data_IF_269316272599
#
_entry.id   IF_269316272599
#
_cell.length_a   1.000
_cell.length_b   1.000
_cell.length_c   1.000
_cell.angle_alpha   90.00
_cell.angle_beta   90.00
_cell.angle_gamma   90.00
#
_symmetry.space_group_name_H-M   'P 1'
#
loop_
_entity.id
_entity.type
_entity.pdbx_description
1 polymer ?
#
# COMPACT_ATOMS: atom_id res chain seq x y z
N UNK A 1 10.14 6.56 21.59
CA UNK A 1 11.70 6.95 21.66
C UNK A 1 12.68 6.07 20.53
N UNK A 2 13.54 6.65 19.88
CA UNK A 2 14.38 6.45 18.95
C UNK A 2 15.76 5.62 19.13
N UNK A 3 16.04 4.85 18.49
CA UNK A 3 17.32 4.32 18.08
C UNK A 3 18.03 4.66 17.29
N UNK A 4 19.11 5.14 17.11
CA UNK A 4 20.10 4.80 15.46
C UNK A 4 20.54 3.51 15.71
N UNK A 5 20.16 2.42 15.29
CA UNK A 5 21.02 1.29 15.03
C UNK A 5 21.40 1.00 13.51
N UNK A 6 22.71 0.78 13.70
CA UNK A 6 23.52 0.31 12.38
C UNK A 6 22.95 -1.00 11.69
N UNK A 7 22.68 -1.63 10.34
CA UNK A 7 21.70 -2.65 9.70
C UNK A 7 22.45 -4.01 10.37
N UNK A 8 23.49 -3.47 10.06
CA UNK A 8 24.17 -5.17 10.29
C UNK A 8 24.32 -5.56 11.85
N UNK A 9 23.88 -4.80 13.08
CA UNK A 9 23.78 -4.52 14.81
C UNK A 9 22.25 -4.79 14.87
N UNK A 10 21.24 -4.17 14.17
CA UNK A 10 19.80 -4.35 14.14
C UNK A 10 19.09 -6.16 14.67
N UNK A 11 19.25 -6.86 13.40
CA UNK A 11 19.01 -8.33 14.01
C UNK A 11 19.63 -9.01 14.88
N UNK A 12 20.55 -8.56 15.52
CA UNK A 12 21.42 -9.40 16.62
C UNK A 12 20.69 -8.77 17.80
N UNK A 13 20.34 -7.45 17.58
CA UNK A 13 19.71 -6.77 18.76
C UNK A 13 18.04 -7.43 19.38
N UNK A 14 17.97 -7.39 18.16
CA UNK A 14 16.40 -8.32 18.09
C UNK A 14 16.48 -9.58 18.76
N UNK A 15 17.23 -10.51 18.03
CA UNK A 15 17.43 -11.33 18.76
C UNK A 15 17.91 -11.62 20.45
N UNK A 16 18.50 -10.82 20.51
CA UNK A 16 18.91 -10.75 22.11
C UNK A 16 17.81 -10.17 22.76
N UNK A 17 17.05 -9.81 22.74
CA UNK A 17 16.13 -8.82 23.30
C UNK A 17 14.75 -10.20 23.55
N UNK A 18 14.38 -11.17 22.44
CA UNK A 18 13.77 -12.28 22.14
C UNK A 18 14.14 -13.09 23.18
N UNK A 19 15.61 -13.53 23.01
CA UNK A 19 16.28 -14.48 24.50
C UNK A 19 15.87 -14.15 25.70
N UNK A 20 16.22 -13.07 25.94
CA UNK A 20 15.60 -11.38 27.60
C UNK A 20 15.04 -11.87 27.80
N UNK A 21 13.82 -11.81 26.78
CA UNK A 21 12.44 -11.27 27.13
C UNK A 21 11.16 -12.15 26.49
N UNK A 22 11.67 -13.21 25.38
CA UNK A 22 10.79 -13.86 24.74
C UNK A 22 10.01 -13.53 24.15
N UNK A 23 9.45 -14.21 23.01
CA UNK A 23 9.16 -14.41 21.21
C UNK A 23 8.69 -12.95 21.57
N UNK A 24 7.50 -12.77 22.81
CA UNK A 24 6.47 -11.89 22.78
C UNK A 24 6.82 -10.43 23.04
N UNK A 25 9.08 -10.49 23.23
CA UNK A 25 9.27 -9.51 24.22
C UNK A 25 9.75 -8.59 23.48
N UNK A 26 9.43 -8.46 21.62
CA UNK A 26 9.67 -7.48 20.75
C UNK A 26 9.15 -8.10 19.49
N UNK A 27 7.92 -7.52 19.10
CA UNK A 27 7.29 -7.10 17.95
C UNK A 27 7.19 -6.43 16.87
N UNK A 28 7.40 -6.59 15.70
CA UNK A 28 7.19 -5.50 14.77
C UNK A 28 6.67 -5.14 14.20
N UNK A 29 6.05 -3.42 14.12
CA UNK A 29 5.10 -2.91 13.71
C UNK A 29 4.10 -3.59 11.93
N UNK A 30 3.03 -3.22 11.99
CA UNK A 30 2.45 -3.47 10.46
C UNK A 30 2.74 -2.70 10.00
N UNK A 31 3.15 -2.43 8.43
CA UNK A 31 2.74 -1.37 7.20
C UNK A 31 1.42 -2.07 6.38
N UNK A 32 0.84 -0.97 6.03
CA UNK A 32 -0.20 -1.05 4.92
C UNK A 32 0.35 -0.12 4.41
N UNK A 33 0.15 -1.01 2.81
CA UNK A 33 0.28 -0.58 1.44
C UNK A 33 -0.92 0.45 0.96
N UNK A 34 -1.14 1.35 0.32
CA UNK A 34 -2.38 1.25 -0.70
C UNK A 34 -2.06 1.57 -2.08
N UNK A 35 -2.91 0.70 -2.86
CA UNK A 35 -3.00 0.76 -4.38
C UNK A 35 -2.63 2.26 -4.51
N UNK A 36 -1.70 2.12 -5.46
CA UNK A 36 -1.62 3.61 -6.16
C UNK A 36 -2.39 3.52 -7.52
N UNK A 37 -2.78 5.05 -8.18
CA UNK A 37 -3.57 5.32 -9.06
C UNK A 37 -3.17 4.31 -10.50
N UNK A 38 -2.30 4.37 -10.66
CA UNK A 38 -1.59 3.59 -12.07
C UNK A 38 -1.95 1.64 -11.71
N UNK A 39 -1.73 1.37 -10.32
CA UNK A 39 -1.85 -0.09 -9.72
C UNK A 39 -3.51 -0.09 -9.97
N UNK A 40 -4.11 0.61 -9.44
CA UNK A 40 -5.63 0.72 -9.42
C UNK A 40 -6.23 0.63 -11.39
N UNK A 41 -5.44 1.23 -12.53
CA UNK A 41 -5.87 0.87 -13.46
C UNK A 41 -5.67 -0.35 -14.01
N UNK A 42 -4.40 -0.57 -13.52
CA UNK A 42 -4.00 -1.87 -13.84
C UNK A 42 -5.07 -3.17 -13.28
N UNK A 43 -5.08 -3.09 -11.99
CA UNK A 43 -6.17 -4.05 -11.48
C UNK A 43 -7.22 -4.03 -12.10
N UNK A 44 -8.08 -2.97 -12.16
CA UNK A 44 -8.80 -2.55 -13.09
C UNK A 44 -9.51 -3.25 -14.18
N UNK A 45 -8.41 -3.09 -15.33
CA UNK A 45 -8.39 -3.89 -17.13
C UNK A 45 -8.29 -4.92 -16.40
N UNK A 46 -7.29 -6.23 -15.91
CA UNK A 46 -7.82 -7.59 -15.70
C UNK A 46 -9.28 -7.95 -14.95
N UNK A 47 -9.44 -7.10 -14.07
CA UNK A 47 -10.67 -7.70 -13.50
C UNK A 47 -12.13 -6.89 -14.39
N UNK A 48 -12.11 -6.32 -15.18
CA UNK A 48 -13.01 -5.55 -16.33
C UNK A 48 -13.73 -6.67 -16.75
N UNK A 49 -14.82 -6.60 -16.84
CA UNK A 49 -15.63 -7.77 -17.36
C UNK A 49 -16.84 -7.12 -18.42
N UNK A 50 -17.05 -7.36 -19.57
CA UNK A 50 -18.38 -7.15 -20.24
C UNK A 50 -18.29 -8.04 -21.67
N UNK A 51 -19.38 -8.11 -22.32
CA UNK A 51 -19.43 -9.17 -23.54
C UNK A 51 -18.26 -8.69 -24.11
N UNK A 52 -17.93 -7.56 -24.76
CA UNK A 52 -16.96 -6.96 -25.86
C UNK A 52 -15.35 -8.00 -25.08
N UNK A 53 -15.68 -7.89 -23.94
CA UNK A 53 -13.93 -8.39 -22.76
C UNK A 53 -14.23 -8.95 -21.69
N UNK A 54 -14.98 -10.39 -22.47
CA UNK A 54 -14.81 -11.61 -20.98
C UNK A 54 -13.74 -12.15 -20.63
N UNK A 55 -12.73 -11.47 -20.80
CA UNK A 55 -11.44 -11.58 -20.62
C UNK A 55 -10.58 -11.02 -19.99
N UNK A 56 -11.30 -9.56 -19.59
CA UNK A 56 -10.58 -8.61 -19.02
C UNK A 56 -10.08 -7.60 -20.41
N UNK A 57 -9.62 -6.16 -19.89
CA UNK A 57 -8.84 -5.30 -20.59
C UNK A 57 -7.58 -6.45 -21.08
N UNK A 58 -7.40 -6.18 -22.29
CA UNK A 58 -5.87 -6.66 -22.65
C UNK A 58 -4.70 -5.93 -22.01
N UNK A 59 -3.37 -5.96 -21.95
CA UNK A 59 -2.41 -6.27 -20.83
C UNK A 59 -1.88 -4.93 -21.58
N UNK A 60 -1.37 -4.87 -22.82
CA UNK A 60 -0.80 -3.75 -23.23
C UNK A 60 -1.92 -2.06 -23.24
N UNK A 61 -3.18 -2.45 -23.36
CA UNK A 61 -4.07 -1.58 -23.45
C UNK A 61 -4.04 -0.70 -21.60
N UNK A 62 -3.76 -1.88 -21.04
CA UNK A 62 -4.41 -1.52 -19.32
C UNK A 62 -2.84 -0.73 -19.03
N UNK A 63 -1.05 -1.36 -19.47
CA UNK A 63 -0.12 -0.28 -19.53
C UNK A 63 -0.35 0.96 -20.33
N UNK A 64 -0.96 0.93 -21.49
CA UNK A 64 -1.27 2.19 -22.12
C UNK A 64 -1.75 3.20 -21.04
N UNK A 65 -3.08 3.21 -20.51
CA UNK A 65 -3.68 3.59 -19.59
C UNK A 65 -3.44 4.32 -18.43
N UNK A 66 -1.97 3.42 -17.70
CA UNK A 66 -1.64 3.29 -17.00
C UNK A 66 -0.35 4.03 -17.27
N UNK A 67 0.25 4.19 -18.20
CA UNK A 67 0.99 5.20 -18.29
C UNK A 67 0.64 6.62 -19.02
N UNK A 68 -0.91 6.74 -18.91
CA UNK A 68 -0.82 8.40 -19.23
C UNK A 68 -1.14 9.31 -17.97
N UNK A 69 -1.16 8.24 -16.68
CA UNK A 69 -1.31 8.63 -15.47
C UNK A 69 0.23 9.34 -15.06
N UNK A 70 0.24 10.88 -15.20
CA UNK A 70 1.65 11.48 -14.99
C UNK A 70 1.98 11.57 -13.53
N UNK A 71 3.18 12.19 -13.19
CA UNK A 71 3.70 12.36 -11.89
C UNK A 71 4.52 13.38 -11.66
N UNK A 72 4.86 13.72 -10.85
CA UNK A 72 5.92 14.87 -10.52
C UNK A 72 6.48 15.07 -9.15
N UNK A 73 7.79 15.07 -8.72
CA UNK A 73 8.55 14.81 -8.23
C UNK A 73 8.59 13.68 -7.23
N UNK A 74 8.86 12.51 -8.36
CA UNK A 74 8.26 10.84 -7.64
C UNK A 74 6.90 10.71 -7.41
N UNK A 75 6.12 11.67 -7.21
CA UNK A 75 4.72 11.03 -6.91
C UNK A 75 3.64 11.20 -8.34
N UNK A 76 3.05 10.12 -8.07
CA UNK A 76 2.06 9.55 -9.32
C UNK A 76 0.52 10.83 -8.61
N UNK A 77 0.01 11.10 -9.59
CA UNK A 77 -1.49 11.40 -9.78
C UNK A 77 -2.47 11.19 -8.89
N UNK A 78 -3.31 11.36 -7.97
CA UNK A 78 -4.60 11.08 -8.20
C UNK A 78 -5.39 10.83 -9.83
N UNK A 79 -6.42 9.02 -9.23
CA UNK A 79 -7.30 9.61 -10.44
C UNK A 79 -8.41 10.84 -10.49
N UNK A 80 -8.65 11.36 -8.47
CA UNK A 80 -9.37 12.90 -8.92
C UNK A 80 -8.18 13.80 -9.85
N UNK A 81 -7.31 13.67 -9.34
CA UNK A 81 -6.39 14.64 -10.27
C UNK A 81 -6.48 15.04 -11.43
N UNK A 82 -6.40 13.45 -12.30
CA UNK A 82 -6.14 13.09 -13.74
C UNK A 82 -7.49 13.51 -14.31
N UNK A 83 -8.97 13.35 -13.40
CA UNK A 83 -10.12 13.80 -13.95
C UNK A 83 -10.55 14.90 -14.16
N UNK A 84 -9.99 15.43 -12.58
CA UNK A 84 -10.87 17.04 -11.94
C UNK A 84 -9.65 17.89 -12.09
N UNK A 85 -8.35 17.64 -12.49
CA UNK A 85 -7.20 18.71 -11.87
C UNK A 85 -7.27 19.14 -10.40
N UNK A 86 -6.14 19.41 -10.53
CA UNK A 86 -5.86 20.50 -8.95
C UNK A 86 -5.44 21.61 -9.16
N UNK A 87 -5.97 22.73 -8.89
CA UNK A 87 -6.10 23.95 -8.74
C UNK A 87 -4.59 24.72 -8.61
N UNK A 88 -4.47 24.24 -6.89
CA UNK A 88 -3.56 24.39 -5.83
C UNK A 88 -2.60 23.60 -6.77
N UNK A 89 -2.07 22.90 -7.22
CA UNK A 89 -0.75 22.38 -8.51
C UNK A 89 -1.03 22.74 -9.65
N UNK A 90 -1.55 23.58 -9.86
CA UNK A 90 -1.85 23.69 -11.46
C UNK A 90 -1.95 22.99 -12.44
N UNK A 91 -2.26 21.98 -11.77
CA UNK A 91 -2.69 20.68 -12.39
C UNK A 91 -4.12 20.75 -13.39
N UNK A 92 -4.26 20.14 -14.73
CA UNK A 92 -5.43 20.79 -15.33
C UNK A 92 -5.74 19.19 -15.77
N UNK A 93 -7.41 18.86 -15.64
CA UNK A 93 -8.02 17.38 -16.28
C UNK A 93 -6.85 16.78 -17.41
N UNK A 94 -6.52 15.90 -17.20
CA UNK A 94 -6.08 14.97 -18.33
C UNK A 94 -6.92 14.29 -19.19
N UNK A 95 -7.42 14.71 -20.43
CA UNK A 95 -8.47 14.71 -21.76
C UNK A 95 -8.25 13.26 -22.08
N UNK A 96 -7.13 13.29 -22.44
CA UNK A 96 -6.40 11.76 -23.12
C UNK A 96 -6.50 10.50 -22.23
N UNK A 97 -6.40 10.83 -21.04
CA UNK A 97 -6.79 9.65 -19.83
C UNK A 97 -8.36 9.55 -20.04
N UNK A 98 -8.64 10.87 -19.78
CA UNK A 98 -10.73 10.64 -19.49
C UNK A 98 -11.42 9.86 -21.09
N UNK A 99 -10.87 10.40 -22.00
CA UNK A 99 -11.36 10.06 -23.22
C UNK A 99 -10.92 8.25 -23.25
N UNK A 100 -9.77 7.73 -23.33
CA UNK A 100 -9.13 6.95 -23.22
C UNK A 100 -9.76 5.79 -21.88
N UNK A 101 -10.07 6.24 -21.17
CA UNK A 101 -11.29 5.66 -20.15
C UNK A 101 -12.12 4.93 -20.38
N UNK A 102 -13.06 6.31 -20.82
CA UNK A 102 -14.34 5.73 -21.17
C UNK A 102 -14.83 5.22 -22.19
N UNK A 103 -13.71 4.97 -23.08
CA UNK A 103 -13.76 3.72 -24.37
C UNK A 103 -14.87 2.50 -23.41
N UNK A 104 -14.23 2.04 -22.07
CA UNK A 104 -14.67 1.04 -21.00
C UNK A 104 -15.88 1.25 -20.49
N UNK A 105 -16.71 1.28 -20.91
CA UNK A 105 -17.98 1.73 -19.63
C UNK A 105 -17.97 1.42 -18.18
N UNK A 106 -18.09 2.05 -17.45
CA UNK A 106 -17.85 1.67 -16.03
C UNK A 106 -16.58 1.75 -15.34
N UNK A 107 -15.47 1.49 -16.28
CA UNK A 107 -13.92 1.40 -16.24
C UNK A 107 -13.65 2.18 -14.97
N UNK A 108 -13.91 3.81 -15.04
CA UNK A 108 -13.28 4.66 -14.24
C UNK A 108 -13.73 4.75 -12.90
N UNK A 109 -14.77 4.35 -12.81
CA UNK A 109 -15.68 4.36 -11.65
C UNK A 109 -15.41 2.77 -10.72
N UNK A 110 -14.64 1.97 -11.38
CA UNK A 110 -14.03 0.73 -10.64
C UNK A 110 -13.02 1.22 -10.54
N UNK A 111 -11.73 1.37 -10.78
CA UNK A 111 -10.54 2.78 -10.48
C UNK A 111 -10.85 3.36 -9.44
N UNK A 112 -11.45 4.25 -9.51
CA UNK A 112 -12.16 4.88 -8.23
C UNK A 112 -11.90 4.50 -7.25
N UNK A 113 -12.90 3.61 -7.31
CA UNK A 113 -13.16 2.27 -5.79
C UNK A 113 -11.78 1.40 -5.83
N UNK A 114 -10.97 1.33 -6.68
CA UNK A 114 -9.55 0.54 -6.31
C UNK A 114 -8.78 0.92 -5.60
N UNK A 115 -8.63 2.56 -6.07
CA UNK A 115 -7.70 3.35 -5.61
C UNK A 115 -7.35 3.71 -3.91
N UNK A 116 -6.32 3.86 -3.40
CA UNK A 116 -6.45 4.14 -2.17
C UNK A 116 -6.77 2.94 -1.31
N UNK A 117 -7.32 1.99 -1.75
CA UNK A 117 -7.49 0.91 -1.03
C UNK A 117 -6.11 -0.23 -0.56
N UNK A 118 -6.09 -0.80 0.71
CA UNK A 118 -5.30 -1.60 1.49
C UNK A 118 -4.79 -2.99 -0.21
N UNK A 119 -3.98 -2.37 -0.18
CA UNK A 119 -3.32 -4.00 -1.60
C UNK A 119 -2.46 -4.84 -1.16
N UNK A 120 -1.67 -4.33 0.12
CA UNK A 120 -0.40 -5.01 0.63
C UNK A 120 -0.43 -4.65 1.99
N UNK A 121 0.63 -5.52 3.05
CA UNK A 121 0.82 -5.63 4.26
C UNK A 121 2.86 -5.71 4.02
N UNK A 122 2.83 -5.37 5.04
CA UNK A 122 4.22 -5.73 5.57
C UNK A 122 4.94 -5.27 6.66
N UNK A 123 6.11 -5.57 6.79
CA UNK A 123 7.12 -5.00 8.14
C UNK A 123 7.20 -3.92 8.36
N UNK A 124 6.95 -3.05 8.97
CA UNK A 124 8.17 -1.37 9.05
C UNK A 124 9.06 -1.17 9.26
N UNK A 125 9.69 -0.62 8.48
CA UNK A 125 11.17 -0.42 8.39
C UNK A 125 11.83 -0.72 9.77
N UNK A 126 11.19 0.37 10.52
CA UNK A 126 11.53 1.00 12.31
C UNK A 126 10.89 0.69 13.37
N UNK A 127 10.04 0.72 13.06
CA UNK A 127 8.71 0.64 14.17
C UNK A 127 8.88 -0.87 14.81
N UNK A 128 8.84 -0.77 16.50
CA UNK A 128 9.28 -1.61 16.96
C UNK A 128 8.39 -1.76 18.38
N UNK A 129 7.32 -2.81 19.06
CA UNK A 129 7.02 -2.46 20.21
C UNK A 129 7.58 -3.73 21.11
N UNK A 130 8.11 -3.16 22.48
CA UNK A 130 8.70 -3.76 23.57
C UNK A 130 7.70 -3.90 24.22
N UNK A 131 7.64 -5.55 24.76
CA UNK A 131 6.58 -6.04 25.99
C UNK A 131 8.06 -6.66 27.32
N UNK A 132 7.29 -6.32 27.96
CA UNK A 132 7.60 -7.20 29.35
C UNK A 132 7.80 -8.11 29.77
N UNK A 133 8.80 -9.45 30.04
CA UNK A 133 8.72 -10.07 30.55
C UNK A 133 7.75 -11.05 31.28
N UNK A 134 6.50 -11.93 31.22
CA UNK A 134 5.31 -12.06 32.04
C UNK A 134 3.92 -11.40 31.88
N UNK A 135 4.40 -10.13 31.45
CA UNK A 135 2.85 -9.10 30.70
C UNK A 135 2.30 -9.93 29.19
N UNK A 136 0.91 -10.18 29.57
CA UNK A 136 0.34 -10.57 28.03
C UNK A 136 0.62 -9.31 26.72
N UNK A 137 0.83 -9.98 25.46
CA UNK A 137 1.14 -8.78 24.96
C UNK A 137 -0.92 -8.23 24.61
N UNK A 138 -1.17 -7.20 25.69
CA UNK A 138 -3.05 -6.72 25.73
C UNK A 138 -3.15 -5.68 25.16
N UNK A 139 -1.98 -5.06 23.78
CA UNK A 139 -2.75 -4.44 22.71
C UNK A 139 -3.24 -4.31 21.27
N UNK A 140 -3.70 -5.34 21.02
CA UNK A 140 -4.24 -6.13 20.05
C UNK A 140 -3.72 -7.39 19.24
N UNK A 141 -4.38 -7.56 18.23
CA UNK A 141 -4.09 -8.51 17.61
C UNK A 141 -2.71 -8.73 16.94
N UNK A 142 -1.59 -9.91 17.03
CA UNK A 142 -0.54 -10.40 16.33
C UNK A 142 -0.89 -11.41 15.12
N UNK A 143 -0.11 -11.23 14.73
CA UNK A 143 0.03 -12.27 12.96
C UNK A 143 1.59 -12.44 13.04
N UNK A 144 1.62 -13.53 11.70
CA UNK A 144 3.11 -14.05 11.50
C UNK A 144 3.03 -13.06 9.75
N UNK A 145 4.15 -12.80 9.44
CA UNK A 145 4.51 -12.17 8.24
C UNK A 145 5.01 -13.93 7.43
N UNK A 146 5.08 -13.42 6.12
CA UNK A 146 5.37 -14.82 5.40
C UNK A 146 7.01 -15.01 5.77
N UNK A 147 8.16 -14.55 6.37
CA UNK A 147 9.42 -14.82 7.04
C UNK A 147 9.52 -15.08 8.38
N UNK A 148 7.86 -15.36 8.67
CA UNK A 148 8.09 -16.03 10.77
C UNK A 148 7.80 -14.94 11.11
N UNK A 149 8.26 -13.79 10.94
CA UNK A 149 8.50 -12.66 11.76
C UNK A 149 6.82 -12.18 12.50
N UNK A 150 7.24 -11.86 13.88
CA UNK A 150 5.81 -11.59 14.20
C UNK A 150 5.50 -9.90 14.26
N UNK A 151 4.48 -9.67 13.93
CA UNK A 151 3.94 -8.26 13.75
C UNK A 151 2.54 -7.90 14.49
N UNK A 152 2.65 -6.54 14.46
CA UNK A 152 1.04 -6.13 14.84
C UNK A 152 -0.27 -6.19 13.18
N UNK A 153 -1.11 -6.20 14.05
CA UNK A 153 -2.11 -6.40 12.77
C UNK A 153 -2.77 -5.05 12.42
N UNK A 154 -1.83 -3.56 13.40
CA UNK A 154 -2.16 -2.18 12.93
C UNK A 154 -0.79 -1.85 12.57
N UNK A 155 -1.09 -0.97 11.91
CA UNK A 155 -0.05 0.17 11.77
C UNK A 155 0.23 1.52 12.45
N UNK A 156 1.30 2.03 12.29
CA UNK A 156 1.98 2.79 13.40
C UNK A 156 0.69 4.35 13.55
N UNK A 157 -0.17 4.65 12.35
CA UNK A 157 -1.45 4.97 12.49
C UNK A 157 -2.56 4.96 12.94
N UNK A 158 -2.46 3.71 13.11
CA UNK A 158 -3.79 3.57 14.08
C UNK A 158 -3.79 3.54 15.79
N UNK A 159 -2.59 3.92 15.98
CA UNK A 159 -2.19 4.32 17.39
C UNK A 159 -2.86 5.76 18.18
N UNK A 160 -3.16 6.50 17.43
CA UNK A 160 -3.98 7.83 18.08
C UNK A 160 -5.41 7.42 17.93
#
# INVERSE_FOLDING_TARGET
MDFDLPPTVRPKWFEKIREERGKLGLIQVCTFSTMSAKAAVLSACRGYRSEEFPHGIDNDQGQYLASLIGSERGFTYTISEMVEGNSEKGLRPNRTFIDAVNKYDGLLDIIRKLEGTISNRSIHASGVIFNDKGHEFDHGAIMTAPDGTLITQWSLHDQE
#
